data_IF_226142731921
#
_entry.id   IF_226142731921
#
_cell.length_a   1.000
_cell.length_b   1.000
_cell.length_c   1.000
_cell.angle_alpha   90.00
_cell.angle_beta   90.00
_cell.angle_gamma   90.00
#
_symmetry.space_group_name_H-M   'P 1'
#
loop_
_entity.id
_entity.type
_entity.pdbx_description
1 polymer ?
#
# COMPACT_ATOMS: atom_id res chain seq x y z
N UNK A 1 13.90 15.66 -10.06
CA UNK A 1 13.27 15.86 -8.96
C UNK A 1 13.12 14.73 -8.87
N UNK A 2 13.71 14.10 -7.26
CA UNK A 2 13.32 12.64 -6.71
C UNK A 2 11.89 12.68 -5.99
N UNK A 3 11.35 11.81 -6.32
CA UNK A 3 9.95 12.06 -5.99
C UNK A 3 10.56 11.27 -4.81
N UNK A 4 10.62 12.20 -3.66
CA UNK A 4 10.70 11.73 -2.20
C UNK A 4 9.43 11.48 -1.14
N UNK A 5 9.29 9.76 -2.20
CA UNK A 5 8.32 9.08 -1.00
C UNK A 5 8.63 9.70 0.44
N UNK A 6 8.08 9.83 1.31
CA UNK A 6 7.68 10.34 3.10
C UNK A 6 8.45 9.04 3.30
N UNK A 7 9.43 8.91 4.54
CA UNK A 7 9.39 7.87 5.40
C UNK A 7 8.11 7.25 5.94
N UNK A 8 6.95 8.10 6.16
CA UNK A 8 5.58 7.39 6.73
C UNK A 8 5.09 6.76 5.52
N UNK A 9 4.96 7.42 4.07
CA UNK A 9 4.72 6.74 2.75
C UNK A 9 5.42 5.26 2.66
N UNK A 10 6.76 5.07 2.66
CA UNK A 10 7.61 4.19 2.81
C UNK A 10 7.18 3.07 4.02
N UNK A 11 6.91 3.41 5.31
CA UNK A 11 6.43 2.70 6.19
C UNK A 11 4.77 1.99 5.94
N UNK A 12 4.10 2.79 5.41
CA UNK A 12 2.93 2.68 5.24
C UNK A 12 2.73 1.27 4.09
N UNK A 13 3.75 1.08 3.50
CA UNK A 13 3.71 0.29 2.09
C UNK A 13 4.10 -0.99 2.36
N UNK A 14 5.39 -0.97 3.30
CA UNK A 14 6.15 -2.13 3.99
C UNK A 14 4.80 -2.79 4.95
N UNK A 15 4.45 -1.71 5.80
CA UNK A 15 3.36 -2.58 6.59
C UNK A 15 2.29 -3.54 5.74
N UNK A 16 1.73 -2.62 4.93
CA UNK A 16 0.86 -3.19 3.97
C UNK A 16 1.23 -4.73 2.79
N UNK A 17 2.45 -4.42 2.58
CA UNK A 17 3.38 -5.42 2.37
C UNK A 17 3.26 -6.71 2.79
N UNK A 18 3.52 -6.51 4.09
CA UNK A 18 3.80 -7.41 5.11
C UNK A 18 2.60 -8.38 5.69
N UNK A 19 1.37 -7.72 6.09
CA UNK A 19 0.30 -7.66 6.32
C UNK A 19 -0.80 -8.50 5.01
N UNK A 20 -0.71 -7.93 3.78
CA UNK A 20 -1.00 -8.46 2.54
C UNK A 20 -2.57 -8.10 2.35
N UNK A 21 -3.06 -8.40 1.36
CA UNK A 21 -4.56 -8.31 1.48
C UNK A 21 -5.01 -6.47 0.93
N UNK A 22 -6.62 -6.73 1.05
CA UNK A 22 -7.11 -5.42 0.50
C UNK A 22 -7.33 -4.52 1.75
N UNK A 23 -7.18 -3.37 2.04
CA UNK A 23 -7.39 -2.60 2.68
C UNK A 23 -8.14 -1.67 2.50
N UNK A 24 -9.50 -1.44 3.17
CA UNK A 24 -10.15 0.17 2.31
C UNK A 24 -9.59 1.22 3.76
N UNK A 25 -9.84 2.47 3.56
CA UNK A 25 -8.99 3.98 3.98
C UNK A 25 -9.42 3.91 5.26
N UNK A 26 -10.92 3.71 5.42
CA UNK A 26 -11.00 3.39 7.47
C UNK A 26 -10.66 2.42 7.92
N UNK A 27 -10.48 1.29 7.58
CA UNK A 27 -9.07 0.13 7.69
C UNK A 27 -7.84 0.82 8.27
N UNK A 28 -7.17 1.20 7.13
CA UNK A 28 -5.95 1.76 7.13
C UNK A 28 -6.15 3.08 8.17
N UNK A 29 -7.08 4.05 8.40
CA UNK A 29 -7.00 4.63 9.39
C UNK A 29 -7.32 4.51 10.62
N UNK A 30 -7.83 3.31 11.18
CA UNK A 30 -8.43 2.80 12.18
C UNK A 30 -6.86 2.11 13.18
N UNK A 31 -6.38 1.50 11.83
CA UNK A 31 -5.34 0.64 12.37
C UNK A 31 -3.98 1.69 12.39
N UNK A 32 -3.50 2.55 11.96
CA UNK A 32 -2.60 3.69 12.27
C UNK A 32 -2.96 4.70 13.05
N UNK A 33 -4.30 5.34 13.11
CA UNK A 33 -4.50 5.83 13.96
C UNK A 33 -4.10 5.75 15.86
N UNK A 34 -2.80 6.98 16.57
CA UNK A 34 -3.10 8.28 16.31
C UNK A 34 -1.91 8.88 15.30
N UNK A 35 -0.96 8.08 14.43
CA UNK A 35 0.41 8.37 14.16
C UNK A 35 -0.09 9.19 13.00
N UNK A 36 -1.19 9.61 12.11
CA UNK A 36 -1.34 10.21 10.91
C UNK A 36 -3.11 10.55 11.66
N UNK A 37 -3.48 11.80 11.12
CA UNK A 37 -4.62 12.69 10.89
C UNK A 37 -4.82 11.66 9.75
N UNK A 38 -6.27 11.52 9.23
CA UNK A 38 -6.80 11.05 8.11
C UNK A 38 -6.78 11.49 6.41
N UNK A 39 -6.76 12.77 6.59
CA UNK A 39 -6.18 13.14 4.96
C UNK A 39 -4.78 13.09 4.76
N UNK A 40 -3.88 12.55 5.25
CA UNK A 40 -2.07 12.53 5.05
C UNK A 40 -2.28 10.87 4.96
N UNK A 41 -2.82 9.80 5.40
CA UNK A 41 -2.82 8.99 5.14
C UNK A 41 -3.94 8.37 3.76
N UNK A 42 -4.28 9.50 3.25
CA UNK A 42 -5.19 9.36 2.13
C UNK A 42 -4.12 9.69 0.96
N UNK A 43 -3.76 11.04 1.37
CA UNK A 43 -2.58 11.61 0.28
C UNK A 43 -1.27 10.77 0.12
N UNK A 44 -1.25 10.18 0.78
CA UNK A 44 -0.06 9.20 0.27
C UNK A 44 -0.34 7.74 0.18
N UNK A 45 -1.59 6.94 0.27
CA UNK A 45 -2.16 6.24 -0.48
C UNK A 45 -2.12 6.44 -1.80
N UNK A 46 -3.02 7.59 -2.28
CA UNK A 46 -2.97 8.02 -3.85
C UNK A 46 -1.56 8.25 -4.23
N UNK A 47 -0.74 8.88 -3.46
CA UNK A 47 0.80 9.03 -3.86
C UNK A 47 1.39 7.62 -4.77
N UNK A 48 1.57 6.78 -3.52
CA UNK A 48 2.07 5.55 -4.20
C UNK A 48 1.06 4.86 -4.96
N UNK A 49 -0.31 4.86 -4.80
CA UNK A 49 -1.02 4.42 -6.21
C UNK A 49 -0.42 5.20 -7.47
N UNK A 50 -0.66 6.32 -7.38
CA UNK A 50 -0.08 6.77 -8.95
C UNK A 50 1.13 6.88 -9.59
N UNK A 51 2.42 6.42 -8.17
CA UNK A 51 3.38 6.09 -8.32
C UNK A 51 4.13 4.53 -8.92
N UNK A 52 2.84 3.77 -8.82
CA UNK A 52 2.41 2.38 -9.06
C UNK A 52 3.21 0.86 -7.75
N UNK A 53 3.04 1.88 -7.27
CA UNK A 53 3.65 1.03 -5.86
C UNK A 53 2.43 -0.03 -4.96
N UNK A 54 0.99 0.76 -5.45
CA UNK A 54 -0.23 0.16 -5.22
C UNK A 54 -1.36 -0.56 -6.02
N UNK A 55 -1.87 -1.02 -5.81
CA UNK A 55 -3.41 -1.42 -6.31
C UNK A 55 -4.29 -0.71 -5.95
N UNK A 56 -5.31 -0.09 -6.77
CA UNK A 56 -6.98 0.46 -6.08
C UNK A 56 -7.84 -0.33 -6.67
N UNK A 57 -8.88 -0.38 -6.38
CA UNK A 57 -9.90 -1.24 -6.30
C UNK A 57 -11.23 -0.48 -5.61
N UNK A 58 -12.31 -0.37 -6.77
CA UNK A 58 -13.49 -0.15 -6.21
C UNK A 58 -14.43 -1.46 -5.32
N UNK A 59 -14.41 -1.59 -4.14
CA UNK A 59 -15.39 -2.68 -3.58
C UNK A 59 -17.08 -2.23 -4.05
N UNK A 60 -17.40 -2.43 -5.47
CA UNK A 60 -19.13 -2.33 -5.88
C UNK A 60 -19.14 -1.20 -6.54
N UNK A 61 -19.53 -0.21 -5.46
CA UNK A 61 -19.90 1.46 -5.86
C UNK A 61 -18.54 1.66 -6.37
N UNK A 62 -18.52 2.70 -7.28
CA UNK A 62 -17.23 3.75 -7.47
C UNK A 62 -17.07 5.20 -6.14
N UNK A 63 -17.75 5.16 -5.10
CA UNK A 63 -18.06 6.03 -4.23
C UNK A 63 -16.13 6.18 -3.45
N UNK A 64 -15.34 6.92 -3.24
CA UNK A 64 -14.01 7.42 -2.64
C UNK A 64 -14.41 6.75 -1.50
N UNK A 65 -15.12 6.29 -0.90
CA UNK A 65 -15.33 5.44 0.41
C UNK A 65 -15.41 4.02 0.28
N UNK A 66 -15.37 3.39 -0.74
CA UNK A 66 -15.43 2.37 -1.28
C UNK A 66 -14.31 1.25 -1.62
N UNK A 67 -13.13 2.21 -1.75
CA UNK A 67 -11.96 2.13 -2.40
C UNK A 67 -11.06 0.87 -1.46
N UNK A 68 -10.01 0.32 -2.02
CA UNK A 68 -9.60 -0.74 -1.51
C UNK A 68 -8.21 0.00 -1.70
N UNK A 69 -7.25 -0.70 -1.63
CA UNK A 69 -5.88 -0.34 -1.78
C UNK A 69 -4.77 -1.77 -1.44
N UNK A 70 -3.84 -2.02 -2.14
CA UNK A 70 -2.85 -3.38 -2.08
C UNK A 70 -2.28 -3.14 -2.36
N UNK A 71 -1.10 -3.35 -1.77
CA UNK A 71 0.70 -4.38 -2.01
C UNK A 71 0.63 -5.50 -3.24
N UNK A 72 0.06 -5.53 -4.48
CA UNK A 72 0.26 -6.94 -4.83
C UNK A 72 1.60 -7.40 -5.75
N UNK A 73 2.19 -8.43 -5.87
CA UNK A 73 2.80 -8.55 -6.70
C UNK A 73 3.42 -7.85 -8.39
N UNK A 74 2.30 -7.58 -8.14
CA UNK A 74 2.57 -6.15 -9.86
C UNK A 74 2.30 -5.02 -9.96
N UNK A 75 2.72 -4.22 -8.31
CA UNK A 75 3.28 -3.02 -7.81
C UNK A 75 4.86 -2.99 -8.02
N UNK A 76 5.12 -2.34 -8.34
CA UNK A 76 6.37 -1.71 -8.06
C UNK A 76 7.04 -1.61 -6.95
N UNK A 77 8.40 -2.28 -6.57
CA UNK A 77 9.21 -1.93 -5.44
C UNK A 77 9.70 -0.36 -5.09
N UNK A 78 9.45 -0.24 -3.77
CA UNK A 78 10.31 1.26 -3.61
C UNK A 78 11.64 0.83 -3.45
N UNK A 79 12.26 1.97 -3.95
CA UNK A 79 14.05 2.11 -4.21
C UNK A 79 14.50 1.80 -3.00
N UNK A 80 14.94 0.33 -2.83
CA UNK A 80 16.09 0.05 -1.77
C UNK A 80 15.08 -1.01 -0.98
N UNK A 81 14.03 -1.31 -1.28
CA UNK A 81 12.86 -2.79 -0.49
C UNK A 81 12.96 -3.69 -1.61
N UNK A 82 13.70 -5.01 -1.93
CA UNK A 82 13.11 -5.62 -2.83
C UNK A 82 11.84 -6.29 -2.71
N UNK A 83 10.93 -6.20 -3.40
CA UNK A 83 9.70 -7.14 -3.51
C UNK A 83 10.28 -8.75 -3.73
N UNK A 84 10.49 -9.22 -2.65
CA UNK A 84 10.60 -10.53 -2.69
C UNK A 84 9.43 -11.07 -2.90
N UNK A 85 9.39 -11.68 -4.32
CA UNK A 85 8.25 -12.70 -4.63
C UNK A 85 8.11 -13.66 -3.48
N UNK A 86 7.47 -13.36 -2.72
CA UNK A 86 7.01 -14.64 -1.54
C UNK A 86 5.93 -15.88 -1.84
N UNK A 87 6.14 -16.14 -3.14
CA UNK A 87 5.60 -17.52 -3.69
C UNK A 87 6.47 -18.69 -4.34
N UNK A 88 7.82 -18.12 -4.24
CA UNK A 88 8.79 -19.34 -4.30
C UNK A 88 9.19 -20.36 -3.01
N UNK A 89 8.22 -20.74 -2.18
CA UNK A 89 8.58 -21.43 -1.34
C UNK A 89 8.41 -23.03 -1.43
N UNK A 90 10.01 -23.48 -1.59
CA UNK A 90 10.08 -24.74 -1.61
C UNK A 90 10.03 -25.51 -2.82
N UNK A 91 10.50 -25.68 -3.98
CA UNK A 91 11.16 -27.08 -4.79
C UNK A 91 12.14 -27.58 -3.98
N UNK A 92 12.30 -28.36 -3.20
CA UNK A 92 13.46 -29.73 -2.73
C UNK A 92 12.87 -30.58 -2.04
N UNK A 93 13.44 -31.79 -3.72
CA UNK A 93 13.22 -32.79 -3.03
C UNK A 93 12.00 -34.38 -3.13
#
# INVERSE_FOLDING_TARGET
MGNAIGIEACALWLSLRNEGGWWSVANLTRHWCPVFPDFEVLDHLETLHRLGFMERRALGSQAPNTMTYAVTSSCQALPGYELSTNGARHEHA
#
